data_IF_711843262861
#
_entry.id   IF_711843262861
#
_cell.length_a   1.000
_cell.length_b   1.000
_cell.length_c   1.000
_cell.angle_alpha   90.00
_cell.angle_beta   90.00
_cell.angle_gamma   90.00
#
_symmetry.space_group_name_H-M   'P 1'
#
loop_
_entity.id
_entity.type
_entity.pdbx_description
1 polymer ?
#
# COMPACT_ATOMS: atom_id res chain seq x y z
N UNK A 1 4.98 -27.48 -24.94
CA UNK A 1 4.36 -26.19 -25.14
C UNK A 1 3.21 -25.93 -24.43
N UNK A 2 4.18 -24.50 -22.67
CA UNK A 2 2.99 -23.95 -22.30
C UNK A 2 2.12 -22.94 -23.22
N UNK A 3 0.82 -22.54 -23.45
CA UNK A 3 0.13 -21.96 -23.84
C UNK A 3 0.03 -20.24 -23.01
N UNK A 4 0.98 -19.44 -23.11
CA UNK A 4 0.96 -18.35 -22.80
C UNK A 4 -0.36 -17.85 -23.33
N UNK A 5 -1.56 -18.08 -22.93
CA UNK A 5 -2.26 -17.14 -22.38
C UNK A 5 -2.29 -15.46 -22.44
N UNK A 6 -2.14 -15.05 -23.36
CA UNK A 6 -1.95 -13.35 -23.50
C UNK A 6 -2.76 -12.91 -21.79
N UNK A 7 -2.03 -12.53 -21.05
CA UNK A 7 -2.76 -11.74 -19.98
C UNK A 7 -3.70 -10.43 -20.43
N UNK A 8 -4.63 -10.55 -20.02
CA UNK A 8 -5.29 -9.26 -20.40
C UNK A 8 -5.05 -9.01 -19.11
N UNK A 9 -4.39 -7.51 -19.46
CA UNK A 9 -4.16 -6.91 -18.24
C UNK A 9 -5.10 -5.69 -18.39
N UNK A 10 -5.36 -5.76 -16.57
CA UNK A 10 -6.38 -5.20 -16.55
C UNK A 10 -6.53 -3.44 -16.52
N UNK A 11 -7.80 -2.86 -16.99
CA UNK A 11 -7.91 -1.51 -18.03
C UNK A 11 -7.93 -0.52 -16.55
N UNK A 12 -7.64 0.21 -17.06
CA UNK A 12 -7.05 1.08 -15.78
C UNK A 12 -9.11 1.68 -15.88
N UNK A 13 -9.58 1.90 -14.78
CA UNK A 13 -10.54 2.39 -14.19
C UNK A 13 -10.81 3.88 -13.59
N UNK A 14 -12.11 4.27 -13.32
CA UNK A 14 -11.50 5.95 -12.94
C UNK A 14 -12.68 6.08 -11.86
N UNK A 15 -12.66 6.26 -10.93
CA UNK A 15 -13.86 6.96 -9.91
C UNK A 15 -13.72 8.37 -9.78
N UNK A 16 -14.62 9.34 -10.10
CA UNK A 16 -14.71 10.43 -9.21
C UNK A 16 -15.35 10.64 -8.25
N UNK A 17 -14.43 11.47 -6.95
CA UNK A 17 -14.42 11.54 -6.09
C UNK A 17 -14.33 12.98 -5.81
N UNK A 18 -14.94 13.64 -4.45
CA UNK A 18 -14.59 14.98 -4.08
C UNK A 18 -13.39 15.33 -4.23
N UNK A 19 -13.25 16.39 -4.94
CA UNK A 19 -11.56 17.12 -5.31
C UNK A 19 -10.86 16.36 -6.15
N UNK A 20 -11.29 15.13 -6.48
CA UNK A 20 -10.13 13.54 -7.17
C UNK A 20 -10.58 12.89 -8.10
N UNK A 21 -9.70 12.49 -9.03
CA UNK A 21 -10.23 11.52 -9.89
C UNK A 21 -9.21 10.17 -9.60
N UNK A 22 -9.53 9.32 -9.51
CA UNK A 22 -9.20 8.19 -8.76
C UNK A 22 -8.95 6.87 -9.71
N UNK A 23 -7.44 6.39 -10.13
CA UNK A 23 -7.37 5.51 -11.17
C UNK A 23 -7.45 3.97 -10.28
N UNK A 24 -8.05 3.00 -10.63
CA UNK A 24 -8.01 1.94 -9.93
C UNK A 24 -8.22 0.90 -11.58
N UNK A 25 -7.64 -0.75 -10.83
CA UNK A 25 -7.72 -1.40 -11.69
C UNK A 25 -8.81 -2.63 -10.56
N UNK A 26 -9.22 -3.44 -11.49
CA UNK A 26 -10.51 -4.18 -10.45
C UNK A 26 -10.33 -5.65 -11.62
N UNK A 27 -9.68 -6.87 -10.80
CA UNK A 27 -9.28 -7.88 -11.55
C UNK A 27 -9.80 -9.31 -10.69
N UNK A 28 -10.53 -10.30 -11.81
CA UNK A 28 -10.63 -11.26 -11.09
C UNK A 28 -12.03 -11.67 -10.24
N UNK A 29 -12.02 -12.42 -9.87
CA UNK A 29 -13.48 -12.63 -9.12
C UNK A 29 -13.58 -13.29 -7.46
N UNK A 30 -14.55 -13.43 -6.71
CA UNK A 30 -14.52 -13.88 -5.57
C UNK A 30 -14.45 -12.76 -4.47
N UNK A 31 -13.69 -13.10 -3.14
CA UNK A 31 -13.39 -12.79 -1.79
C UNK A 31 -12.82 -10.81 -2.54
N UNK A 32 -13.29 -9.77 -2.27
CA UNK A 32 -12.30 -8.65 -2.59
C UNK A 32 -11.37 -8.37 -1.85
N UNK A 33 -10.27 -8.12 -2.22
CA UNK A 33 -8.61 -7.63 -1.48
C UNK A 33 -8.37 -6.56 -2.34
N UNK A 34 -8.32 -5.18 -1.56
CA UNK A 34 -8.11 -4.12 -1.46
C UNK A 34 -6.12 -3.74 -1.51
N UNK A 35 -5.65 -3.45 -2.68
CA UNK A 35 -4.22 -2.80 -2.48
C UNK A 35 -3.65 -1.48 -2.27
N UNK A 36 -3.43 -1.11 -1.09
CA UNK A 36 -3.17 0.47 -0.90
C UNK A 36 -1.80 0.44 -1.19
N UNK A 37 -1.07 1.34 -2.08
CA UNK A 37 0.25 1.54 -2.18
C UNK A 37 0.95 2.65 -0.96
N UNK A 38 2.39 2.93 -1.06
CA UNK A 38 3.39 3.58 -0.42
C UNK A 38 3.15 4.94 -0.61
N UNK A 39 4.29 5.38 -0.81
CA UNK A 39 4.73 6.88 -0.58
C UNK A 39 5.17 6.76 -1.85
N UNK A 40 5.30 7.91 -2.86
CA UNK A 40 5.95 7.61 -3.92
C UNK A 40 5.68 6.82 -4.94
N UNK A 41 4.57 6.14 -4.84
CA UNK A 41 4.44 4.90 -5.52
C UNK A 41 3.01 4.90 -6.21
N UNK A 42 2.85 3.51 -6.70
CA UNK A 42 1.38 3.66 -7.44
C UNK A 42 0.81 2.51 -7.31
N UNK A 43 -0.10 2.46 -7.68
CA UNK A 43 -1.31 0.54 -8.05
C UNK A 43 -0.16 -0.36 -9.15
N UNK A 44 0.23 0.21 -9.83
CA UNK A 44 1.27 -1.03 -10.74
C UNK A 44 2.21 -1.59 -9.66
N UNK A 45 2.77 -0.78 -8.56
CA UNK A 45 3.87 -1.76 -7.54
C UNK A 45 3.06 -3.19 -7.07
N UNK A 46 1.81 -3.39 -7.35
CA UNK A 46 0.71 -4.44 -6.71
C UNK A 46 1.11 -5.55 -8.19
N UNK A 47 1.24 -5.39 -9.26
CA UNK A 47 1.30 -6.22 -10.41
C UNK A 47 1.68 -7.41 -10.24
N UNK A 48 2.96 -7.84 -9.58
CA UNK A 48 3.25 -9.44 -9.46
C UNK A 48 2.21 -9.89 -8.55
N UNK A 49 1.55 -9.51 -7.65
CA UNK A 49 0.71 -9.74 -6.67
C UNK A 49 -0.99 -10.21 -7.37
N UNK A 50 -1.12 -9.30 -8.33
CA UNK A 50 -2.47 -8.79 -9.33
C UNK A 50 -2.21 -10.69 -9.53
N UNK A 51 -1.35 -10.78 -10.57
CA UNK A 51 -1.21 -11.80 -11.48
C UNK A 51 -1.56 -12.96 -11.06
N UNK A 52 -1.28 -13.13 -9.45
CA UNK A 52 -1.27 -14.46 -8.84
C UNK A 52 -3.19 -14.61 -8.23
N UNK A 53 -3.18 -13.42 -7.55
CA UNK A 53 -4.58 -13.44 -6.39
C UNK A 53 -5.59 -13.46 -7.19
N UNK A 54 -5.71 -12.59 -8.52
CA UNK A 54 -6.47 -12.34 -9.32
C UNK A 54 -7.09 -13.76 -9.98
N UNK A 55 -6.54 -14.77 -9.58
CA UNK A 55 -6.96 -16.26 -10.44
C UNK A 55 -7.68 -16.97 -8.82
N UNK A 56 -7.83 -16.27 -7.62
CA UNK A 56 -8.98 -16.63 -6.74
C UNK A 56 -9.54 -15.56 -5.42
N UNK A 57 -9.17 -14.62 -5.84
CA UNK A 57 -9.95 -13.24 -5.33
C UNK A 57 -10.32 -11.96 -6.57
N UNK A 58 -11.33 -11.47 -6.00
CA UNK A 58 -11.42 -10.25 -6.95
C UNK A 58 -10.20 -8.60 -6.00
N UNK A 59 -9.18 -8.90 -7.16
CA UNK A 59 -8.16 -8.14 -6.60
C UNK A 59 -8.53 -6.13 -7.31
N UNK A 60 -8.41 -5.49 -6.25
CA UNK A 60 -8.91 -4.09 -6.33
C UNK A 60 -7.92 -3.45 -6.10
N UNK A 61 -6.75 -2.67 -6.45
CA UNK A 61 -5.53 -1.55 -6.79
C UNK A 61 -5.83 -0.48 -6.82
N UNK A 62 -5.58 0.75 -6.19
CA UNK A 62 -5.84 1.90 -6.71
C UNK A 62 -4.40 2.66 -6.30
N UNK A 63 -4.65 3.87 -7.13
CA UNK A 63 -3.51 5.66 -6.71
C UNK A 63 -4.43 6.02 -6.50
N UNK A 64 -3.44 6.32 -4.90
CA UNK A 64 -4.08 7.09 -3.66
C UNK A 64 -4.45 8.67 -4.69
N UNK A 65 -5.27 9.33 -3.85
CA UNK A 65 -5.23 10.93 -4.70
C UNK A 65 -3.61 11.35 -4.60
N UNK A 66 -3.42 12.07 -5.74
CA UNK A 66 -1.93 12.81 -5.60
C UNK A 66 -1.01 11.73 -6.19
N UNK A 67 -1.61 10.61 -6.51
CA UNK A 67 -0.37 9.61 -6.52
C UNK A 67 -0.21 9.09 -8.09
N UNK A 68 0.41 8.24 -8.90
CA UNK A 68 0.50 7.76 -9.84
C UNK A 68 -0.69 8.38 -10.72
N UNK A 69 -1.32 7.70 -11.56
CA UNK A 69 -2.71 8.65 -12.77
C UNK A 69 -3.79 9.13 -11.97
N UNK A 70 -3.89 9.18 -10.28
CA UNK A 70 -5.11 9.52 -9.63
C UNK A 70 -4.28 11.57 -9.55
N UNK A 71 -5.55 12.20 -9.73
CA UNK A 71 -5.59 13.86 -9.33
C UNK A 71 -6.06 14.41 -7.98
N UNK A 72 -6.11 14.97 -7.50
CA UNK A 72 -6.05 15.71 -5.95
C UNK A 72 -4.94 15.67 -5.44
N UNK A 73 -5.27 16.15 -4.02
CA UNK A 73 -3.72 16.44 -3.65
C UNK A 73 -3.98 15.70 -2.41
N UNK A 74 -2.44 14.88 -1.94
CA UNK A 74 -2.80 13.82 -0.76
C UNK A 74 -2.86 14.42 0.54
N UNK A 75 -3.69 13.61 0.97
CA UNK A 75 -4.03 13.75 2.22
C UNK A 75 -4.48 12.44 2.89
N UNK A 76 -4.26 12.23 4.15
CA UNK A 76 -4.78 10.56 4.69
C UNK A 76 -6.02 11.06 4.96
N UNK A 77 -7.02 12.08 5.18
CA UNK A 77 -8.29 12.01 5.84
C UNK A 77 -9.10 11.96 4.17
N UNK A 78 -8.98 12.09 3.19
CA UNK A 78 -9.56 12.33 2.03
C UNK A 78 -9.04 10.59 1.40
N UNK A 79 -8.19 10.24 1.95
CA UNK A 79 -7.58 8.74 1.68
C UNK A 79 -8.76 8.00 2.42
N UNK A 80 -9.48 8.43 3.28
CA UNK A 80 -10.22 7.30 3.77
C UNK A 80 -11.58 7.93 3.18
N UNK A 81 -11.89 8.78 2.94
CA UNK A 81 -13.35 9.42 1.93
C UNK A 81 -13.05 8.31 0.94
N UNK A 82 -12.05 8.84 -0.10
CA UNK A 82 -12.03 7.71 -1.04
C UNK A 82 -12.07 6.06 -1.05
N UNK A 83 -11.81 5.80 -0.09
CA UNK A 83 -11.60 3.98 0.67
C UNK A 83 -13.31 3.97 0.41
N UNK A 84 -14.05 4.52 1.11
CA UNK A 84 -15.08 4.57 1.87
C UNK A 84 -16.11 5.29 -0.19
N UNK A 85 -15.80 5.81 -0.54
CA UNK A 85 -16.67 6.54 -2.14
C UNK A 85 -15.92 4.68 -2.79
N UNK A 86 -14.81 4.21 -2.86
CA UNK A 86 -14.77 3.05 -4.07
C UNK A 86 -15.13 2.20 -3.29
N UNK A 87 -15.68 1.47 -2.08
CA UNK A 87 -16.51 1.08 -1.60
C UNK A 87 -17.73 0.98 -1.91
N UNK A 88 -18.74 1.92 -2.00
CA UNK A 88 -19.46 2.16 -2.34
C UNK A 88 -19.79 2.22 -4.22
N UNK A 89 -18.86 2.66 -4.68
CA UNK A 89 -18.59 2.25 -6.14
C UNK A 89 -18.63 0.57 -6.85
N UNK A 90 -18.24 0.30 -5.79
CA UNK A 90 -17.75 -1.23 -6.42
C UNK A 90 -19.01 -2.52 -5.48
N UNK A 91 -20.08 -1.40 -5.03
CA UNK A 91 -20.98 -2.43 -4.47
C UNK A 91 -20.51 -3.24 -3.03
N UNK A 92 -19.04 -3.19 -2.30
CA UNK A 92 -18.36 -3.79 -1.26
C UNK A 92 -18.69 -3.81 0.01
N UNK A 93 -19.39 -4.73 0.79
CA UNK A 93 -19.64 -4.94 1.71
C UNK A 93 -18.28 -4.59 2.88
N UNK A 94 -17.80 -5.94 2.40
CA UNK A 94 -16.26 -6.42 3.14
C UNK A 94 -15.34 -6.59 2.36
N UNK A 95 -14.45 -6.09 2.66
CA UNK A 95 -12.77 -6.70 1.96
C UNK A 95 -11.25 -7.02 2.96
N UNK A 96 -10.49 -7.76 2.26
CA UNK A 96 -9.21 -7.83 3.18
C UNK A 96 -8.38 -6.77 2.76
N UNK A 97 -7.97 -5.77 3.10
CA UNK A 97 -7.12 -4.37 2.93
C UNK A 97 -5.15 -4.92 3.36
N UNK A 98 -4.28 -4.56 1.96
CA UNK A 98 -3.33 -4.94 2.07
C UNK A 98 -2.95 -3.58 1.74
N UNK A 99 -1.73 -2.73 3.07
CA UNK A 99 -0.98 -1.38 2.65
C UNK A 99 0.01 -1.89 2.77
N UNK A 100 0.61 -0.99 2.27
CA UNK A 100 2.32 -0.96 2.00
C UNK A 100 2.78 0.33 2.80
N UNK A 101 3.28 0.67 3.65
CA UNK A 101 4.12 2.03 4.18
C UNK A 101 3.30 2.60 4.59
N UNK A 102 2.83 3.70 4.28
CA UNK A 102 1.63 4.66 4.20
C UNK A 102 0.26 4.35 3.36
N UNK A 103 0.47 3.12 2.99
CA UNK A 103 -0.46 2.35 2.57
C UNK A 103 -1.05 1.95 3.83
N UNK A 104 -0.18 1.44 4.72
CA UNK A 104 -0.36 0.55 5.39
C UNK A 104 -1.29 1.41 7.16
N UNK A 105 -0.47 3.13 6.93
CA UNK A 105 -1.10 3.81 7.74
C UNK A 105 -2.50 4.05 7.52
N UNK A 106 -2.86 4.24 6.10
CA UNK A 106 -4.43 4.36 5.46
C UNK A 106 -5.33 3.05 6.00
N UNK A 107 -4.63 2.09 5.29
CA UNK A 107 -5.55 0.96 6.01
C UNK A 107 -5.75 0.87 7.50
N UNK A 108 -4.86 0.88 7.89
CA UNK A 108 -4.85 1.23 9.64
C UNK A 108 -6.09 1.90 9.59
N UNK A 109 -5.98 3.01 9.53
CA UNK A 109 -7.10 3.69 10.16
C UNK A 109 -8.49 3.77 9.64
N UNK A 110 -8.04 3.20 8.39
CA UNK A 110 -10.53 2.80 7.83
C UNK A 110 -10.42 1.76 8.17
N UNK A 111 -9.50 0.60 9.12
CA UNK A 111 -9.63 -0.42 9.53
C UNK A 111 -10.62 -0.20 11.29
N UNK A 112 -9.92 1.21 11.58
CA UNK A 112 -9.88 2.05 13.15
C UNK A 112 -11.03 2.29 12.75
N UNK A 113 -11.73 2.91 12.01
CA UNK A 113 -12.87 3.55 11.70
C UNK A 113 -14.20 3.17 11.50
N UNK A 114 -13.86 1.73 10.46
CA UNK A 114 -15.16 1.18 9.67
C UNK A 114 -14.62 -0.51 10.11
N UNK A 115 -14.42 -1.01 11.11
CA UNK A 115 -14.39 -2.03 10.93
C UNK A 115 -14.79 -3.37 10.80
N UNK A 116 -16.51 -2.76 10.29
CA UNK A 116 -17.19 -4.29 9.99
C UNK A 116 -16.99 -4.21 8.39
N UNK A 117 -16.28 -3.65 7.39
CA UNK A 117 -15.74 -2.74 6.20
C UNK A 117 -14.49 -4.04 5.56
N UNK A 118 -13.63 -4.53 6.97
CA UNK A 118 -12.82 -5.10 6.77
C UNK A 118 -12.57 -6.40 7.18
N UNK A 119 -12.59 -7.49 6.20
CA UNK A 119 -12.15 -8.94 6.94
C UNK A 119 -11.19 -9.13 7.61
N UNK A 120 -9.89 -8.96 7.55
CA UNK A 120 -8.62 -9.38 7.74
C UNK A 120 -7.72 -7.71 6.84
N UNK A 121 -6.62 -7.45 7.46
CA UNK A 121 -5.82 -6.72 7.69
C UNK A 121 -4.22 -6.80 6.95
N UNK A 122 -3.69 -6.71 6.38
CA UNK A 122 -2.42 -7.03 5.90
C UNK A 122 -1.77 -5.63 5.90
N UNK A 123 -0.67 -5.63 6.85
CA UNK A 123 0.44 -4.23 6.74
C UNK A 123 1.81 -4.49 6.60
N UNK A 124 1.92 -3.92 5.37
CA UNK A 124 3.00 -4.13 5.08
C UNK A 124 4.01 -3.14 5.65
N UNK A 125 5.72 -3.05 6.01
CA UNK A 125 6.37 -2.32 6.34
C UNK A 125 6.16 -1.07 7.19
N UNK A 126 5.13 -1.75 8.19
CA UNK A 126 4.30 -1.09 9.42
C UNK A 126 4.94 -0.10 9.58
N UNK A 127 3.52 1.00 10.05
CA UNK A 127 4.22 2.38 10.34
C UNK A 127 4.40 2.60 11.63
N UNK A 128 5.22 3.42 12.19
CA UNK A 128 5.48 3.57 13.46
C UNK A 128 3.67 4.26 14.27
N UNK A 129 3.45 4.05 15.19
CA UNK A 129 2.12 4.63 16.20
C UNK A 129 2.58 5.23 16.95
N UNK A 130 1.73 6.82 17.40
CA UNK A 130 2.36 7.39 18.72
C UNK A 130 2.62 9.01 18.16
N UNK A 131 3.24 9.37 19.07
CA UNK A 131 3.74 11.09 19.06
C UNK A 131 4.80 10.93 18.46
N UNK A 132 5.92 9.96 18.96
CA UNK A 132 6.70 9.86 19.17
C UNK A 132 7.61 9.30 17.94
N UNK A 133 7.10 9.30 16.74
CA UNK A 133 7.42 8.33 15.31
C UNK A 133 8.52 9.77 14.63
N UNK A 134 9.64 9.45 15.13
CA UNK A 134 10.75 10.19 14.27
C UNK A 134 10.78 9.42 13.22
N UNK A 135 10.38 10.02 12.08
CA UNK A 135 10.35 9.96 10.73
C UNK A 135 11.55 9.30 10.03
N UNK A 136 11.42 7.71 9.88
CA UNK A 136 12.70 7.38 8.76
C UNK A 136 12.67 7.99 7.18
N UNK A 137 11.99 9.64 7.37
CA UNK A 137 12.21 9.78 5.77
C UNK A 137 12.38 11.82 6.74
N UNK A 138 13.20 11.93 5.97
CA UNK A 138 13.90 13.11 6.56
C UNK A 138 12.54 14.11 5.38
N UNK A 139 11.92 14.22 5.78
CA UNK A 139 10.42 15.09 4.81
C UNK A 139 10.58 16.33 4.63
N UNK A 140 11.56 17.27 5.68
CA UNK A 140 11.21 18.82 5.59
C UNK A 140 12.70 19.21 4.29
N UNK A 141 13.56 18.26 4.48
CA UNK A 141 15.08 18.28 3.88
C UNK A 141 14.53 18.04 2.16
N UNK A 142 13.87 16.58 2.25
CA UNK A 142 13.17 16.68 0.81
C UNK A 142 12.12 17.70 0.53
N UNK A 143 11.57 18.06 1.23
CA UNK A 143 10.50 19.17 0.55
C UNK A 143 11.41 21.05 0.04
N UNK A 144 12.69 20.83 1.17
CA UNK A 144 13.47 22.31 0.71
C UNK A 144 14.38 21.68 -0.50
N UNK A 145 14.56 20.42 -0.60
CA UNK A 145 15.65 19.81 -2.13
C UNK A 145 14.56 20.17 -3.38
N UNK A 146 13.08 19.18 -2.75
CA UNK A 146 12.02 19.51 -3.89
C UNK A 146 11.90 21.24 -4.91
N UNK A 147 11.69 22.00 -3.59
CA UNK A 147 11.31 23.55 -3.71
C UNK A 147 12.89 24.04 -4.32
N UNK A 148 13.81 24.19 -3.83
CA UNK A 148 14.83 25.07 -4.01
C UNK A 148 15.35 23.90 -5.44
N UNK A 149 15.75 22.72 -5.94
CA UNK A 149 16.27 22.03 -7.15
C UNK A 149 15.55 21.13 -7.95
N UNK A 150 14.29 21.76 -7.89
CA UNK A 150 12.81 20.92 -8.40
C UNK A 150 12.83 19.35 -7.98
N UNK A 151 11.57 18.77 -8.40
CA UNK A 151 11.22 17.39 -8.05
C UNK A 151 12.30 16.43 -8.47
N UNK A 152 12.76 16.76 -10.00
CA UNK A 152 13.47 15.46 -10.57
C UNK A 152 14.87 15.28 -9.72
N UNK A 153 15.24 16.80 -8.76
CA UNK A 153 16.08 16.14 -7.94
C UNK A 153 15.89 15.39 -6.65
N UNK A 154 14.71 15.51 -5.95
CA UNK A 154 14.09 14.63 -5.11
C UNK A 154 13.82 13.37 -5.60
N UNK A 155 13.41 13.29 -6.97
CA UNK A 155 13.13 11.40 -7.57
C UNK A 155 14.35 11.07 -7.43
N UNK A 156 15.37 11.77 -7.93
CA UNK A 156 17.14 11.05 -7.82
C UNK A 156 17.48 10.46 -6.89
N UNK A 157 17.35 11.32 -5.23
CA UNK A 157 18.02 11.36 -4.42
C UNK A 157 17.08 10.42 -3.51
N UNK A 158 15.50 10.08 -3.85
CA UNK A 158 14.92 9.45 -3.13
C UNK A 158 14.92 8.36 -3.65
N UNK A 159 15.17 7.70 -4.81
CA UNK A 159 15.43 6.94 -5.41
C UNK A 159 17.09 5.53 -4.75
N UNK A 160 17.41 6.53 -4.01
CA UNK A 160 19.11 6.04 -3.21
C UNK A 160 18.51 5.53 -2.07
N UNK A 161 16.92 6.11 -1.36
CA UNK A 161 17.09 6.07 -0.01
C UNK A 161 16.51 4.82 0.29
N UNK A 162 16.71 4.31 1.28
CA UNK A 162 16.76 2.51 1.77
C UNK A 162 15.11 1.99 1.96
N UNK A 163 14.35 2.60 1.73
CA UNK A 163 13.40 2.46 1.60
C UNK A 163 12.96 2.47 0.31
N UNK A 164 13.00 3.40 -0.52
CA UNK A 164 13.04 2.91 -2.01
C UNK A 164 13.94 1.96 -2.86
N UNK A 165 15.23 1.71 -2.54
CA UNK A 165 15.81 1.02 -3.05
C UNK A 165 15.66 -0.77 -3.09
N UNK A 166 15.74 -1.45 -3.70
CA UNK A 166 15.28 -3.03 -3.36
C UNK A 166 16.78 -3.81 -4.04
N UNK A 167 16.53 -4.74 -3.40
CA UNK A 167 17.09 -5.67 -3.08
C UNK A 167 17.38 -6.97 -3.96
N UNK A 168 16.16 -7.06 -4.41
CA UNK A 168 16.31 -8.36 -5.74
C UNK A 168 17.23 -7.72 -6.97
N UNK A 169 17.47 -8.24 -7.79
CA UNK A 169 18.24 -8.59 -9.18
C UNK A 169 17.35 -8.09 -10.38
N UNK A 170 16.12 -8.76 -9.93
CA UNK A 170 15.14 -8.86 -11.08
C UNK A 170 15.00 -7.44 -11.61
N UNK A 171 15.51 -6.98 -13.37
CA UNK A 171 15.57 -5.33 -14.08
C UNK A 171 14.24 -4.92 -14.24
N UNK A 172 13.24 -5.72 -14.47
CA UNK A 172 11.71 -5.66 -14.39
C UNK A 172 11.17 -4.66 -13.07
N UNK A 173 11.69 -5.23 -12.00
CA UNK A 173 11.07 -4.84 -10.34
C UNK A 173 11.75 -3.11 -10.46
N UNK A 174 13.28 -3.03 -10.85
CA UNK A 174 14.20 -1.87 -10.81
C UNK A 174 13.14 -1.14 -12.09
N UNK A 175 12.63 -1.15 -12.79
CA UNK A 175 12.44 -0.41 -14.02
C UNK A 175 10.99 -0.34 -13.23
N UNK A 176 10.37 -0.84 -13.12
CA UNK A 176 9.12 -0.62 -12.19
C UNK A 176 9.06 0.31 -11.28
N UNK A 177 9.93 0.44 -10.06
CA UNK A 177 9.59 1.26 -8.97
C UNK A 177 10.46 2.97 -10.21
N UNK A 178 11.40 2.72 -10.69
CA UNK A 178 12.44 3.53 -11.45
C UNK A 178 10.87 4.70 -12.34
N UNK A 179 9.94 3.94 -12.77
CA UNK A 179 8.84 4.39 -13.22
C UNK A 179 8.04 5.05 -12.49
N UNK A 180 7.42 4.35 -11.56
CA UNK A 180 6.81 5.00 -10.57
C UNK A 180 7.41 6.33 -10.22
N UNK A 181 8.34 6.29 -9.26
CA UNK A 181 9.19 7.61 -9.18
C UNK A 181 9.10 8.76 -9.97
N UNK A 182 9.68 7.96 -11.13
CA UNK A 182 9.82 8.96 -12.09
C UNK A 182 8.26 9.88 -12.39
N UNK A 183 7.15 9.28 -12.36
CA UNK A 183 5.66 10.08 -12.34
C UNK A 183 5.00 9.94 -11.00
N UNK A 184 5.64 10.08 -9.96
CA UNK A 184 5.10 10.71 -8.58
C UNK A 184 5.55 12.21 -8.71
N UNK A 185 4.06 13.01 -8.60
CA UNK A 185 3.53 14.52 -8.88
C UNK A 185 4.11 15.44 -7.89
N UNK A 186 4.51 14.71 -6.74
CA UNK A 186 5.53 15.73 -5.63
C UNK A 186 4.21 16.39 -4.72
N UNK A 187 2.99 16.58 -5.06
CA UNK A 187 2.06 17.77 -4.68
C UNK A 187 2.35 17.87 -2.86
N UNK A 188 2.33 16.93 -2.59
CA UNK A 188 2.76 17.16 -1.02
C UNK A 188 3.94 17.72 -0.64
N UNK A 189 4.80 17.56 -1.76
CA UNK A 189 6.35 18.31 -1.46
C UNK A 189 6.29 19.54 -2.13
N UNK A 190 5.49 20.04 -2.77
CA UNK A 190 5.70 21.14 -3.67
C UNK A 190 4.44 22.18 -2.97
N UNK A 191 3.22 21.72 -2.80
CA UNK A 191 2.53 22.54 -2.55
C UNK A 191 2.20 23.02 -0.46
N UNK A 192 2.26 24.57 -0.27
CA UNK A 192 1.97 24.14 0.80
C UNK A 192 0.57 24.39 1.69
N UNK A 193 -0.25 23.96 1.11
CA UNK A 193 -1.34 24.13 1.67
C UNK A 193 -1.39 22.02 2.25
N UNK A 194 -0.42 21.12 1.94
CA UNK A 194 -0.72 19.67 2.18
C UNK A 194 -0.20 19.84 3.48
N UNK A 195 0.63 20.86 4.09
CA UNK A 195 1.26 20.50 5.15
C UNK A 195 0.90 20.54 6.56
N UNK A 196 0.61 19.23 6.81
CA UNK A 196 -0.01 18.74 8.01
C UNK A 196 0.50 17.94 8.74
N UNK A 197 0.02 17.44 10.04
CA UNK A 197 1.13 16.54 10.70
C UNK A 197 -0.19 15.05 10.46
N UNK A 198 0.74 14.15 9.84
CA UNK A 198 -0.25 12.78 9.43
C UNK A 198 -1.02 12.40 10.37
N UNK A 199 -2.40 12.45 10.84
CA UNK A 199 -3.20 11.70 12.02
C UNK A 199 -2.20 10.88 12.56
N UNK A 200 -1.82 10.79 13.53
CA UNK A 200 -1.39 8.97 14.35
C UNK A 200 -2.68 8.31 14.06
N UNK A 201 -2.62 7.20 13.41
CA UNK A 201 -3.00 5.82 13.47
C UNK A 201 -3.82 5.47 14.83
N UNK A 202 -5.33 5.55 15.13
CA UNK A 202 -5.32 4.82 16.41
C UNK A 202 -5.36 3.23 15.97
N UNK A 203 -4.96 2.10 16.74
CA UNK A 203 -4.96 0.51 17.08
C UNK A 203 -6.34 0.41 16.77
N UNK A 204 -6.86 -0.48 16.18
CA UNK A 204 -8.47 -0.60 16.47
C UNK A 204 -8.48 -1.91 16.93
N UNK A 205 -9.47 -1.23 18.87
CA UNK A 205 -9.72 -2.36 19.72
C UNK A 205 -10.76 -3.20 18.47
N UNK A 206 -10.40 -4.26 17.87
CA UNK A 206 -11.29 -5.31 17.43
C UNK A 206 -10.43 -6.27 17.13
N UNK A 207 -11.32 -7.94 16.96
CA UNK A 207 -10.60 -8.88 16.76
C UNK A 207 -10.70 -9.48 14.96
N UNK A 208 -10.23 -8.38 14.57
CA UNK A 208 -10.29 -8.41 13.37
C UNK A 208 -8.61 -8.92 13.02
N UNK A 209 -8.41 -10.00 12.37
CA UNK A 209 -7.55 -10.84 11.73
C UNK A 209 -6.14 -9.65 11.34
N UNK A 210 -4.94 -10.05 11.58
CA UNK A 210 -3.94 -8.62 11.40
C UNK A 210 -2.72 -9.72 11.06
N UNK A 211 -1.75 -9.10 9.56
CA UNK A 211 -0.81 -10.16 9.23
C UNK A 211 0.35 -8.63 9.24
N UNK A 212 1.12 -8.58 9.90
CA UNK A 212 2.30 -7.48 10.42
C UNK A 212 3.03 -8.23 8.67
N UNK A 213 3.67 -7.40 8.06
CA UNK A 213 4.78 -7.60 7.03
C UNK A 213 5.73 -7.55 7.53
N UNK A 214 6.84 -7.34 7.04
CA UNK A 214 8.11 -7.32 6.71
C UNK A 214 9.05 -7.45 6.09
N UNK A 215 10.27 -7.11 5.56
CA UNK A 215 11.45 -7.81 4.72
C UNK A 215 12.45 -8.06 6.27
N UNK A 216 13.29 -8.80 5.50
CA UNK A 216 14.16 -9.15 6.46
C UNK A 216 15.74 -8.23 7.05
N UNK A 217 15.33 -7.41 5.63
CA UNK A 217 16.46 -6.43 5.83
C UNK A 217 15.86 -5.05 5.40
N UNK A 218 14.40 -4.76 6.47
CA UNK A 218 13.96 -3.82 6.13
C UNK A 218 14.85 -3.03 7.15
N UNK A 219 14.60 -1.43 7.89
CA UNK A 219 14.85 -0.57 8.85
C UNK A 219 14.31 -1.33 10.33
N UNK A 220 15.36 -1.22 11.00
CA UNK A 220 15.08 -1.46 12.36
C UNK A 220 14.13 -0.93 12.82
N UNK A 221 13.80 0.20 12.65
CA UNK A 221 12.74 1.18 12.96
C UNK A 221 11.64 0.44 12.94
N UNK A 222 11.41 0.04 11.11
CA UNK A 222 10.02 -0.42 10.68
C UNK A 222 9.54 -1.71 11.64
N UNK A 223 10.82 -2.61 12.08
CA UNK A 223 10.55 -3.85 12.70
C UNK A 223 9.90 -3.63 14.19
N UNK A 224 11.13 -2.40 15.19
CA UNK A 224 10.64 -2.23 16.11
C UNK A 224 8.91 -1.32 16.19
N UNK A 225 8.52 -1.03 15.31
CA UNK A 225 7.04 -0.57 14.74
C UNK A 225 6.18 -1.69 14.56
N UNK A 226 6.77 -2.78 14.09
CA UNK A 226 5.68 -4.10 14.11
C UNK A 226 5.64 -5.11 15.57
N UNK A 227 6.76 -4.88 16.02
CA UNK A 227 7.01 -5.27 17.60
C UNK A 227 5.46 -4.26 18.08
N UNK A 228 6.21 -3.29 18.30
CA UNK A 228 5.08 -2.01 19.17
C UNK A 228 3.38 -2.65 18.35
N UNK A 229 3.13 -2.65 17.14
CA UNK A 229 2.00 -3.18 16.70
C UNK A 229 1.64 -3.92 17.52
N UNK A 230 2.17 -5.23 17.13
CA UNK A 230 1.73 -6.48 17.56
C UNK A 230 1.33 -6.69 19.01
N UNK A 231 1.80 -6.00 19.58
CA UNK A 231 1.53 -5.96 21.18
C UNK A 231 0.57 -5.47 21.40
N UNK A 232 -0.25 -4.31 20.97
CA UNK A 232 -1.13 -3.75 21.45
C UNK A 232 -2.50 -4.26 20.27
N UNK A 233 -2.28 -5.66 19.42
CA UNK A 233 -3.49 -6.01 18.35
C UNK A 233 -4.03 -6.82 18.70
N UNK A 234 -5.64 -7.36 19.17
CA UNK A 234 -5.50 -8.95 19.69
C UNK A 234 -5.45 -9.99 18.91
N UNK A 235 -5.40 -10.00 17.76
CA UNK A 235 -5.07 -11.21 16.85
C UNK A 235 -3.89 -10.67 16.23
N UNK A 236 -2.69 -10.73 16.46
CA UNK A 236 -1.40 -10.70 15.07
C UNK A 236 -0.55 -11.47 15.14
N UNK A 237 -0.59 -11.63 13.49
CA UNK A 237 0.05 -12.84 13.12
C UNK A 237 1.45 -11.85 12.05
N UNK A 238 2.76 -12.33 12.47
CA UNK A 238 4.29 -11.69 11.88
C UNK A 238 4.65 -12.51 10.80
N UNK A 239 4.69 -11.87 9.28
CA UNK A 239 5.70 -12.87 8.54
C UNK A 239 6.91 -11.96 8.76
N UNK A 240 8.07 -12.69 8.25
CA UNK A 240 9.69 -11.84 7.65
C UNK A 240 9.76 -12.27 6.62
N UNK A 241 9.74 -11.30 5.29
CA UNK A 241 10.04 -12.50 3.72
C UNK A 241 11.45 -12.05 3.86
N UNK A 242 12.25 -13.24 3.53
CA UNK A 242 13.62 -13.76 3.46
C UNK A 242 14.52 -12.77 2.59
N UNK A 243 15.62 -12.44 2.56
CA UNK A 243 15.97 -11.24 1.26
C UNK A 243 15.74 -10.24 1.17
N UNK A 244 14.52 -10.03 1.63
CA UNK A 244 13.95 -8.56 1.07
C UNK A 244 14.30 -7.12 1.93
N UNK A 245 14.34 -6.10 1.33
CA UNK A 245 14.32 -4.91 2.12
C UNK A 245 12.82 -3.95 2.52
N UNK A 246 12.56 -3.26 2.40
CA UNK A 246 10.76 -2.35 2.79
C UNK A 246 9.67 -2.62 1.18
N UNK A 247 10.74 -3.26 0.18
CA UNK A 247 9.42 -3.34 -0.59
C UNK A 247 9.24 -4.70 -0.73
N UNK A 248 9.07 -5.60 -0.37
CA UNK A 248 9.48 -6.84 -0.22
C UNK A 248 8.17 -7.55 -0.65
N UNK A 249 7.09 -7.21 -1.39
CA UNK A 249 6.88 -7.49 -2.46
C UNK A 249 6.95 -7.53 -3.85
N UNK A 250 8.37 -6.82 -4.13
CA UNK A 250 8.57 -6.76 -5.15
C UNK A 250 10.13 -7.29 -5.29
N UNK A 251 11.02 -7.46 -3.46
CA UNK A 251 11.80 -7.90 -3.72
C UNK A 251 12.00 -9.08 -3.56
N UNK A 252 10.74 -10.02 -2.58
CA UNK A 252 10.89 -11.84 -2.97
C UNK A 252 9.01 -11.79 -3.36
N UNK A 253 8.35 -11.22 -4.66
CA UNK A 253 7.72 -11.80 -5.04
C UNK A 253 6.50 -12.88 -4.62
N UNK A 254 7.17 -14.12 -4.73
CA UNK A 254 7.08 -15.27 -4.23
C UNK A 254 6.78 -16.09 -2.91
N UNK A 255 7.74 -15.00 -1.77
CA UNK A 255 7.33 -15.68 -0.35
C UNK A 255 6.39 -14.54 -0.05
N UNK A 256 6.50 -13.65 -0.65
CA UNK A 256 5.23 -12.14 -0.43
C UNK A 256 3.89 -12.87 -0.89
N UNK A 257 3.99 -12.86 -2.17
CA UNK A 257 2.22 -14.26 -2.37
C UNK A 257 1.88 -14.80 -1.72
N UNK A 258 2.93 -16.21 -1.35
CA UNK A 258 2.34 -17.06 -0.29
C UNK A 258 1.64 -16.90 0.64
N UNK A 259 2.55 -15.93 1.73
CA UNK A 259 2.50 -15.47 3.00
C UNK A 259 0.73 -14.73 3.01
N UNK A 260 0.62 -13.49 2.28
CA UNK A 260 -0.65 -13.22 2.10
C UNK A 260 -1.81 -13.77 1.38
N UNK A 261 -1.46 -15.01 0.62
CA UNK A 261 -2.73 -15.83 -0.31
C UNK A 261 -3.28 -17.08 1.52
N UNK A 262 -2.46 -17.38 1.93
CA UNK A 262 -2.46 -18.27 2.85
C UNK A 262 -3.04 -17.63 4.20
N UNK A 263 -2.43 -16.26 4.58
CA UNK A 263 -3.45 -15.46 5.57
C UNK A 263 -4.99 -14.94 4.91
N UNK A 264 -4.86 -14.45 3.45
CA UNK A 264 -6.47 -14.06 2.79
C UNK A 264 -7.48 -15.72 3.29
N UNK A 265 -6.61 -16.73 2.97
CA UNK A 265 -7.69 -18.09 2.58
C UNK A 265 -8.41 -18.11 3.90
N UNK A 266 -7.51 -17.88 5.12
CA UNK A 266 -7.68 -17.79 6.95
C UNK A 266 -8.69 -17.33 6.87
N UNK A 267 -8.91 -15.98 6.23
CA UNK A 267 -9.42 -14.89 7.30
C UNK A 267 -10.41 -13.81 5.94
N UNK A 268 -10.25 -14.11 4.77
CA UNK A 268 -11.18 -13.42 3.95
C UNK A 268 -12.71 -13.81 3.86
N UNK A 269 -12.94 -12.88 3.15
CA UNK A 269 -14.42 -12.67 3.13
C UNK A 269 -15.10 -14.55 2.23
N UNK A 270 -15.44 -15.66 2.87
CA UNK A 270 -16.10 -16.95 1.96
C UNK A 270 -16.78 -16.24 1.28
N UNK A 271 -16.31 -16.71 0.28
CA UNK A 271 -17.53 -16.70 -1.31
C UNK A 271 -18.44 -17.79 -1.46
N UNK A 272 -19.50 -17.22 -0.35
CA UNK A 272 -20.56 -18.01 -0.92
C UNK A 272 -21.10 -18.44 -1.94
N UNK A 273 -20.79 -19.55 -2.55
CA UNK A 273 -20.90 -20.31 -3.55
C UNK A 273 -22.42 -19.61 -3.73
N UNK A 274 -23.06 -18.87 -4.82
CA UNK A 274 -24.55 -19.13 -4.93
C UNK A 274 -25.12 -20.01 -5.84
#
# INVERSE_FOLDING_TARGET
>A
MHDAALRVHAQDSYLQTDGARLRYRDEGRGSAVIFIHGWTLDLDMWEPQAAVLSGACRVIRLDRRGHGLSSGRPSLSEDLADLHALYRHLGLRQAALVGMSQGARTALHFSSSSPQAVSCLILDGTPRIGAAAALDIPYDDYRALALGRGLDAFRREWAQHPLATLRTRDPRAHELIAQMIARYPGYDLTDASTAGPAAVPTVPNTRMPVLLVGGEFDLDSRKTAADELASQLLQAERVQIPGAGHLCNLDNPAAYNAAIQEFIARHGVPTHAH
#
